data_IF_072417840443
#
_entry.id   IF_072417840443
#
_cell.length_a   1.000
_cell.length_b   1.000
_cell.length_c   1.000
_cell.angle_alpha   90.00
_cell.angle_beta   90.00
_cell.angle_gamma   90.00
#
_symmetry.space_group_name_H-M   'P 1'
#
loop_
_entity.id
_entity.type
_entity.pdbx_description
1 polymer ?
#
# COMPACT_ATOMS: atom_id res chain seq x y z
N UNK A 1 0.10 -15.14 -45.24
CA UNK A 1 1.50 -15.40 -45.72
C UNK A 1 2.65 -14.10 -45.00
N UNK A 2 3.13 -14.14 -43.62
CA UNK A 2 3.32 -13.48 -42.29
C UNK A 2 4.50 -12.76 -43.33
N UNK A 3 4.69 -11.31 -43.42
CA UNK A 3 5.77 -11.10 -44.15
C UNK A 3 6.94 -11.21 -42.51
N UNK A 4 7.53 -11.84 -43.10
CA UNK A 4 9.39 -11.93 -41.78
C UNK A 4 9.53 -10.43 -41.33
N UNK A 5 9.90 -10.78 -40.16
CA UNK A 5 11.16 -9.84 -39.18
C UNK A 5 11.97 -10.08 -39.96
N UNK A 6 12.28 -8.40 -40.34
CA UNK A 6 13.38 -8.45 -41.00
C UNK A 6 14.71 -8.48 -40.57
N UNK A 7 15.11 -9.68 -40.67
CA UNK A 7 16.25 -10.02 -39.75
C UNK A 7 17.58 -10.26 -40.45
N UNK A 8 17.22 -9.62 -41.80
CA UNK A 8 18.68 -9.46 -42.40
C UNK A 8 19.43 -8.16 -43.02
N UNK A 9 18.65 -6.77 -42.54
CA UNK A 9 18.56 -5.92 -42.41
C UNK A 9 20.13 -5.15 -41.06
N UNK A 10 21.35 -4.85 -41.81
CA UNK A 10 22.17 -4.60 -40.79
C UNK A 10 21.87 -2.78 -40.07
N UNK A 11 20.84 -2.69 -39.73
CA UNK A 11 20.14 -1.13 -38.87
C UNK A 11 20.42 -1.35 -37.63
N UNK A 12 20.91 -0.22 -37.48
CA UNK A 12 21.29 0.01 -35.92
C UNK A 12 19.99 -0.13 -34.76
N UNK A 13 18.65 -0.22 -35.35
CA UNK A 13 17.75 -0.56 -34.64
C UNK A 13 17.33 -2.27 -34.69
N UNK A 14 17.81 -2.57 -34.84
CA UNK A 14 17.67 -4.22 -35.65
C UNK A 14 18.08 -5.30 -34.23
N UNK A 15 17.46 -5.77 -33.55
CA UNK A 15 18.20 -6.65 -32.67
C UNK A 15 18.39 -7.60 -33.14
N UNK A 16 18.01 -8.19 -34.29
CA UNK A 16 18.94 -9.31 -34.81
C UNK A 16 19.67 -9.30 -36.06
N UNK A 17 20.12 -8.03 -35.78
CA UNK A 17 21.09 -7.82 -37.17
C UNK A 17 22.15 -8.72 -36.89
N UNK A 18 22.69 -9.03 -38.42
CA UNK A 18 24.17 -10.01 -38.54
C UNK A 18 25.12 -9.01 -38.38
N UNK A 19 26.17 -9.23 -37.03
CA UNK A 19 27.31 -8.73 -37.22
C UNK A 19 28.48 -8.63 -38.09
N UNK A 20 28.86 -7.55 -38.97
CA UNK A 20 29.93 -8.24 -40.30
C UNK A 20 31.37 -8.46 -39.90
N UNK A 21 31.46 -9.78 -40.07
CA UNK A 21 32.61 -10.63 -39.56
C UNK A 21 33.94 -9.60 -40.31
N UNK A 22 33.91 -8.98 -40.55
CA UNK A 22 35.42 -8.22 -41.47
C UNK A 22 35.79 -6.76 -41.04
N UNK A 23 35.13 -6.64 -40.15
CA UNK A 23 35.93 -4.96 -39.56
C UNK A 23 35.07 -4.96 -37.47
N UNK A 24 36.06 -4.46 -37.00
CA UNK A 24 36.23 -3.82 -35.67
C UNK A 24 34.98 -3.54 -35.24
N UNK A 25 33.34 -4.86 -34.61
CA UNK A 25 32.28 -4.48 -34.03
C UNK A 25 32.58 -3.83 -33.21
N UNK A 26 33.80 -2.60 -32.46
CA UNK A 26 33.58 -2.32 -31.31
C UNK A 26 32.72 -1.16 -30.79
N UNK A 27 31.81 -0.61 -31.96
CA UNK A 27 30.95 0.22 -31.20
C UNK A 27 29.60 0.10 -31.50
N UNK A 28 29.72 -1.33 -32.06
CA UNK A 28 27.78 -1.89 -32.21
C UNK A 28 27.31 -1.96 -30.74
N UNK A 29 26.37 -1.14 -30.73
CA UNK A 29 25.00 -1.59 -29.12
C UNK A 29 24.82 -3.20 -29.69
N UNK A 30 24.99 -3.71 -27.96
CA UNK A 30 24.27 -4.99 -28.26
C UNK A 30 22.88 -5.12 -28.17
N UNK A 31 22.49 -6.04 -28.65
CA UNK A 31 20.77 -6.87 -28.71
C UNK A 31 20.07 -6.27 -27.59
N UNK A 32 20.61 -6.20 -26.35
CA UNK A 32 19.92 -6.06 -24.91
C UNK A 32 19.54 -4.22 -24.95
N UNK A 33 20.66 -3.71 -25.70
CA UNK A 33 20.61 -1.96 -25.18
C UNK A 33 19.89 -1.73 -26.78
N UNK A 34 19.86 -2.37 -27.75
CA UNK A 34 18.67 -2.13 -29.10
C UNK A 34 17.46 -2.36 -28.55
N UNK A 35 17.17 -3.67 -27.40
CA UNK A 35 15.52 -3.64 -27.42
C UNK A 35 15.31 -2.28 -26.30
N UNK A 36 16.20 -2.20 -25.37
CA UNK A 36 16.11 -0.59 -24.33
C UNK A 36 15.89 0.74 -25.08
N UNK A 37 16.55 0.67 -26.27
CA UNK A 37 16.46 2.09 -27.21
C UNK A 37 14.73 2.11 -27.65
N UNK A 38 14.65 1.06 -28.36
CA UNK A 38 13.38 1.03 -29.25
C UNK A 38 12.30 0.74 -28.05
N UNK A 39 11.91 0.68 -26.97
CA UNK A 39 11.20 0.39 -25.75
C UNK A 39 10.55 2.05 -25.72
N UNK A 40 12.20 3.05 -25.61
CA UNK A 40 11.58 4.49 -25.55
C UNK A 40 11.32 5.05 -26.93
N UNK A 41 11.66 4.47 -27.81
CA UNK A 41 11.06 5.59 -29.52
C UNK A 41 9.32 4.36 -29.90
N UNK A 42 9.42 3.07 -29.41
CA UNK A 42 8.60 2.60 -30.40
C UNK A 42 7.00 2.18 -29.19
N UNK A 43 6.97 3.23 -28.39
CA UNK A 43 5.64 2.95 -27.63
C UNK A 43 4.38 3.49 -28.19
N UNK A 44 4.64 4.22 -29.76
CA UNK A 44 3.37 4.44 -30.25
C UNK A 44 2.58 3.40 -31.12
N UNK A 45 1.08 3.60 -31.66
CA UNK A 45 0.48 2.81 -32.16
C UNK A 45 1.49 2.94 -33.24
N UNK A 46 0.98 1.53 -34.40
CA UNK A 46 1.57 1.57 -35.64
C UNK A 46 0.51 1.41 -36.56
N UNK A 47 0.29 2.28 -37.28
CA UNK A 47 -1.07 2.48 -38.35
C UNK A 47 -0.26 2.32 -39.41
N UNK A 48 -1.81 1.75 -40.23
CA UNK A 48 -1.83 1.56 -41.65
C UNK A 48 -2.15 2.64 -42.41
N UNK A 49 -1.95 2.82 -43.61
CA UNK A 49 -2.56 3.79 -44.86
C UNK A 49 -3.97 4.66 -44.25
N UNK A 50 -4.44 3.95 -43.86
CA UNK A 50 -6.17 3.89 -43.63
C UNK A 50 -6.58 4.29 -42.00
N UNK A 51 -5.14 4.69 -41.46
CA UNK A 51 -4.92 4.92 -39.99
C UNK A 51 -6.29 3.92 -38.91
N UNK A 52 -5.73 2.91 -39.28
CA UNK A 52 -6.20 1.48 -37.93
C UNK A 52 -5.07 1.43 -37.60
N UNK A 53 -5.08 0.68 -36.61
CA UNK A 53 -3.84 0.67 -35.74
C UNK A 53 -3.92 -1.31 -35.80
N UNK A 54 -2.28 -1.43 -36.45
CA UNK A 54 -2.16 -2.29 -36.76
C UNK A 54 -1.03 -3.34 -35.54
N UNK A 55 -0.56 -2.36 -35.04
CA UNK A 55 0.33 -2.94 -33.92
C UNK A 55 0.97 -1.74 -32.85
N UNK A 56 2.22 -2.12 -32.49
CA UNK A 56 3.00 -1.29 -31.23
C UNK A 56 2.75 -2.13 -29.60
N UNK A 57 3.70 -1.30 -29.03
CA UNK A 57 4.28 -2.19 -28.32
C UNK A 57 3.44 -2.26 -26.72
N UNK A 58 2.40 -1.44 -26.56
CA UNK A 58 2.15 -0.79 -25.55
C UNK A 58 -0.14 -0.53 -25.68
N UNK A 59 -0.53 -1.25 -27.16
CA UNK A 59 -1.73 -0.34 -27.52
C UNK A 59 -2.66 -1.49 -27.83
N UNK A 60 -2.39 -3.25 -27.60
CA UNK A 60 -3.13 -3.64 -27.68
C UNK A 60 -4.69 -4.44 -27.07
N UNK A 61 -5.88 -3.32 -27.19
CA UNK A 61 -6.79 -3.64 -26.18
C UNK A 61 -7.31 -5.12 -26.73
N UNK A 62 -6.90 -5.79 -27.53
CA UNK A 62 -7.51 -7.48 -27.33
C UNK A 62 -6.48 -8.41 -27.55
N UNK A 63 -4.97 -7.97 -27.48
CA UNK A 63 -3.92 -8.79 -27.60
C UNK A 63 -3.01 -8.98 -26.20
N UNK A 64 -2.71 -10.21 -25.32
CA UNK A 64 -1.62 -10.20 -24.13
C UNK A 64 -1.02 -10.79 -24.67
N UNK A 65 0.18 -10.73 -24.34
CA UNK A 65 1.29 -11.82 -24.64
C UNK A 65 2.21 -11.96 -26.18
N UNK A 66 1.02 -10.84 -27.01
CA UNK A 66 1.28 -11.45 -28.38
C UNK A 66 -0.13 -12.46 -29.01
N UNK A 67 -0.60 -12.58 -28.27
CA UNK A 67 -1.74 -13.61 -28.22
C UNK A 67 -2.89 -13.17 -28.29
N UNK A 68 -4.21 -13.01 -28.94
CA UNK A 68 -5.47 -12.80 -29.17
C UNK A 68 -6.39 -12.94 -27.55
N UNK A 69 -6.82 -12.53 -27.27
CA UNK A 69 -7.36 -12.38 -25.91
C UNK A 69 -8.97 -13.12 -25.60
N UNK A 70 -8.70 -14.43 -25.85
CA UNK A 70 -10.46 -14.90 -25.65
C UNK A 70 -10.85 -15.26 -24.58
N UNK A 71 -12.20 -15.60 -24.42
CA UNK A 71 -12.80 -16.00 -23.35
C UNK A 71 -12.03 -16.95 -22.48
N UNK A 72 -11.36 -18.39 -22.83
CA UNK A 72 -10.65 -18.71 -22.37
C UNK A 72 -9.09 -18.27 -21.76
N UNK A 73 -8.66 -17.48 -21.93
CA UNK A 73 -7.53 -16.99 -21.82
C UNK A 73 -7.17 -16.60 -20.08
N UNK A 74 -8.60 -16.44 -19.40
CA UNK A 74 -8.56 -16.20 -18.28
C UNK A 74 -8.33 -16.97 -16.97
N UNK A 75 -8.69 -18.09 -17.67
CA UNK A 75 -9.23 -19.70 -16.82
C UNK A 75 -7.62 -19.73 -16.22
N UNK A 76 -7.97 -20.48 -14.80
CA UNK A 76 -6.77 -21.05 -14.06
C UNK A 76 -7.11 -22.84 -14.22
N UNK A 77 -6.52 -23.59 -14.32
CA UNK A 77 -6.23 -25.06 -14.12
C UNK A 77 -6.12 -25.34 -12.84
N UNK A 78 -7.07 -26.34 -12.49
CA UNK A 78 -7.65 -26.67 -10.98
C UNK A 78 -5.99 -27.33 -10.51
N UNK A 79 -5.69 -27.19 -9.66
CA UNK A 79 -4.26 -27.87 -8.74
C UNK A 79 -4.62 -27.84 -7.35
N UNK A 80 -4.28 -29.35 -6.70
CA UNK A 80 -3.56 -29.31 -5.11
C UNK A 80 -3.02 -28.31 -4.88
N UNK A 81 -1.49 -28.24 -6.01
CA UNK A 81 -0.65 -27.12 -5.58
C UNK A 81 -0.99 -25.53 -4.69
N UNK A 82 -2.14 -25.33 -4.99
CA UNK A 82 -2.84 -24.19 -4.15
C UNK A 82 -3.19 -24.10 -3.20
N UNK A 83 -3.59 -24.70 -2.94
CA UNK A 83 -3.98 -25.41 -1.47
C UNK A 83 -2.64 -25.77 -0.08
N UNK A 84 -1.91 -26.30 -1.02
CA UNK A 84 -0.32 -26.64 0.12
C UNK A 84 0.77 -25.00 0.75
N UNK A 85 0.74 -25.68 2.08
CA UNK A 85 1.44 -24.18 2.42
C UNK A 85 3.23 -23.88 1.61
N UNK A 86 3.36 -22.76 1.46
CA UNK A 86 4.27 -22.43 0.16
C UNK A 86 5.11 -21.78 0.62
N UNK A 87 4.94 -21.19 2.10
CA UNK A 87 6.31 -20.25 3.01
C UNK A 87 6.09 -21.01 4.44
N UNK A 88 6.63 -21.94 4.93
CA UNK A 88 7.24 -22.17 6.37
C UNK A 88 8.12 -21.61 7.19
N UNK A 89 7.94 -21.34 8.11
CA UNK A 89 9.06 -21.26 9.16
C UNK A 89 8.99 -21.70 10.27
N UNK A 90 9.75 -22.46 11.45
CA UNK A 90 9.71 -23.05 12.26
C UNK A 90 9.88 -21.63 13.77
N UNK A 91 9.51 -22.44 14.89
CA UNK A 91 9.14 -21.58 15.69
C UNK A 91 10.52 -21.06 16.56
N UNK A 92 11.20 -21.39 16.72
CA UNK A 92 12.86 -21.53 16.86
C UNK A 92 13.61 -20.00 15.97
N UNK A 93 13.42 -20.60 14.55
CA UNK A 93 14.46 -19.39 13.56
C UNK A 93 13.33 -18.62 13.28
N UNK A 94 11.65 -18.14 13.72
CA UNK A 94 11.31 -17.51 13.45
C UNK A 94 11.45 -16.24 15.42
N UNK A 95 11.48 -16.90 16.48
CA UNK A 95 12.20 -16.26 17.52
C UNK A 95 13.45 -15.63 17.28
N UNK A 96 14.59 -15.98 16.94
CA UNK A 96 15.32 -15.92 16.21
C UNK A 96 15.75 -14.31 15.51
N UNK A 97 14.39 -14.75 13.82
CA UNK A 97 14.63 -13.47 13.94
C UNK A 97 14.13 -12.41 14.24
N UNK A 98 12.71 -12.42 14.79
CA UNK A 98 12.40 -11.59 15.61
C UNK A 98 13.41 -10.80 16.92
N UNK A 99 14.16 -11.87 17.70
CA UNK A 99 15.40 -11.03 18.54
C UNK A 99 16.02 -10.39 17.62
N UNK A 100 16.77 -10.64 16.65
CA UNK A 100 17.90 -10.05 15.61
C UNK A 100 17.13 -8.79 14.90
N UNK A 101 15.99 -8.97 14.68
CA UNK A 101 15.55 -7.89 13.80
C UNK A 101 14.94 -6.63 14.71
N UNK A 102 14.55 -7.19 15.73
CA UNK A 102 14.58 -6.01 16.87
C UNK A 102 15.62 -5.13 17.76
N UNK A 103 16.79 -6.48 17.97
CA UNK A 103 18.09 -5.12 18.14
C UNK A 103 18.56 -4.65 17.04
N UNK A 104 18.45 -4.79 15.86
CA UNK A 104 19.43 -4.24 14.27
C UNK A 104 18.21 -3.01 14.13
N UNK A 105 16.83 -3.22 14.30
CA UNK A 105 15.89 -2.34 14.02
C UNK A 105 16.12 -0.88 14.65
N UNK A 106 16.66 -0.67 16.20
CA UNK A 106 17.15 0.32 16.91
C UNK A 106 18.66 0.60 16.40
N UNK A 107 19.24 0.10 15.54
CA UNK A 107 20.64 0.53 15.17
C UNK A 107 20.16 1.80 13.98
N UNK A 108 20.37 2.94 13.89
CA UNK A 108 20.68 3.72 13.09
C UNK A 108 21.33 3.56 11.92
N UNK A 109 22.69 3.43 11.90
CA UNK A 109 23.91 2.56 11.22
C UNK A 109 23.20 1.35 10.32
N UNK A 110 22.45 0.55 10.64
CA UNK A 110 22.52 -0.60 9.98
C UNK A 110 21.18 -0.29 9.03
N UNK A 111 21.26 -1.06 8.06
CA UNK A 111 20.16 -1.03 6.83
C UNK A 111 20.19 -2.82 6.46
N UNK A 112 18.83 -2.73 6.38
CA UNK A 112 18.24 -4.19 5.53
C UNK A 112 18.32 -4.12 4.16
N UNK A 113 18.96 -5.14 3.93
CA UNK A 113 18.90 -4.45 1.99
C UNK A 113 17.89 -5.42 1.26
N UNK A 114 17.45 -6.77 1.88
CA UNK A 114 16.36 -7.60 0.95
C UNK A 114 15.12 -7.87 1.55
N UNK A 115 14.29 -6.40 1.96
CA UNK A 115 13.17 -6.60 2.87
C UNK A 115 12.06 -7.08 1.98
N UNK A 116 11.93 -7.00 0.99
CA UNK A 116 10.93 -8.25 0.27
C UNK A 116 10.63 -9.38 0.46
N UNK A 117 11.81 -9.96 0.75
CA UNK A 117 12.14 -11.57 1.06
C UNK A 117 11.64 -11.96 2.46
N UNK A 118 11.85 -11.20 3.62
CA UNK A 118 11.59 -11.03 5.26
C UNK A 118 10.58 -11.19 5.64
N UNK A 119 9.63 -11.80 6.62
CA UNK A 119 8.45 -11.75 6.59
C UNK A 119 8.29 -10.88 7.74
N UNK A 120 7.95 -9.77 7.65
CA UNK A 120 8.10 -8.53 8.46
C UNK A 120 7.14 -8.37 9.22
N UNK A 121 6.20 -8.75 8.35
CA UNK A 121 4.58 -8.90 9.64
C UNK A 121 4.81 -9.91 10.58
N UNK A 122 5.46 -10.78 11.00
CA UNK A 122 5.85 -11.40 12.18
C UNK A 122 6.46 -11.26 12.76
N UNK A 123 6.89 -9.49 13.05
CA UNK A 123 7.78 -8.89 14.12
C UNK A 123 6.80 -8.21 15.10
N UNK A 124 4.93 -8.14 14.54
CA UNK A 124 4.46 -7.12 15.36
C UNK A 124 3.83 -8.60 15.93
N UNK A 125 4.01 -8.48 17.68
CA UNK A 125 3.33 -9.03 18.66
C UNK A 125 1.90 -8.27 18.10
N UNK A 126 0.66 -8.83 18.19
CA UNK A 126 -0.57 -8.99 18.37
C UNK A 126 -1.01 -7.66 20.02
N UNK A 127 -0.80 -6.65 19.44
CA UNK A 127 -0.53 -5.68 20.48
C UNK A 127 -2.15 -6.08 22.06
N UNK A 128 -1.56 -6.49 22.68
CA UNK A 128 -3.15 -6.82 23.21
C UNK A 128 -3.92 -5.99 23.28
N UNK A 129 -5.20 -5.54 22.63
CA UNK A 129 -6.30 -4.84 22.78
C UNK A 129 -6.47 -4.42 24.61
N UNK A 130 -5.96 -3.26 25.57
CA UNK A 130 -6.35 -3.19 26.37
C UNK A 130 -8.01 -2.77 26.73
N UNK A 131 -8.37 -2.53 25.52
CA UNK A 131 -9.85 -1.97 25.93
C UNK A 131 -10.86 -3.64 25.79
N UNK A 132 -11.74 -3.43 26.20
CA UNK A 132 -13.00 -4.47 25.60
C UNK A 132 -12.98 -3.82 24.58
N UNK A 133 -14.12 -5.05 23.59
CA UNK A 133 -14.73 -4.47 22.08
C UNK A 133 -16.08 -4.14 22.64
N UNK A 134 -16.61 -3.00 23.65
CA UNK A 134 -17.80 -2.91 24.17
C UNK A 134 -19.05 -2.47 23.04
N UNK A 135 -18.46 -1.97 21.87
CA UNK A 135 -19.25 -2.46 20.66
C UNK A 135 -20.29 -4.00 20.11
N UNK A 136 -19.20 -5.17 20.31
CA UNK A 136 -19.48 -6.02 19.90
C UNK A 136 -20.68 -6.72 21.06
N UNK A 137 -21.00 -6.58 22.43
CA UNK A 137 -21.51 -6.77 23.30
C UNK A 137 -22.69 -6.11 23.93
N UNK A 138 -22.57 -4.47 23.35
CA UNK A 138 -23.45 -3.24 23.57
C UNK A 138 -23.63 -2.77 21.99
N UNK A 139 -24.07 -3.03 20.98
CA UNK A 139 -24.37 -1.90 19.83
C UNK A 139 -25.18 -0.75 20.25
N UNK A 140 -24.81 0.52 19.59
CA UNK A 140 -25.47 1.47 20.04
C UNK A 140 -26.51 1.91 19.44
N UNK A 141 -27.45 0.83 18.61
CA UNK A 141 -28.93 0.86 18.02
C UNK A 141 -29.28 0.06 19.30
N UNK A 142 -28.72 -1.04 20.24
CA UNK A 142 -29.66 -1.52 21.14
C UNK A 142 -29.98 -0.75 22.56
N UNK A 143 -28.43 0.02 22.61
CA UNK A 143 -28.41 0.75 23.99
C UNK A 143 -29.38 2.38 23.65
N UNK A 144 -29.22 3.02 22.79
CA UNK A 144 -29.93 4.12 22.36
C UNK A 144 -30.92 4.45 21.78
N UNK A 145 -31.76 3.47 21.04
CA UNK A 145 -32.82 3.62 20.49
C UNK A 145 -34.24 3.66 21.55
N UNK A 146 -35.21 3.74 21.29
CA UNK A 146 -36.47 3.80 21.71
C UNK A 146 -37.34 2.17 22.38
N UNK A 147 -36.84 1.01 21.55
CA UNK A 147 -36.78 0.08 21.61
C UNK A 147 -35.43 -0.53 22.86
N UNK A 148 -34.95 0.08 23.49
CA UNK A 148 -33.39 0.06 24.53
C UNK A 148 -33.78 -1.87 24.90
N UNK A 149 -32.20 -2.26 24.97
CA UNK A 149 -32.39 -3.44 25.57
C UNK A 149 -32.22 -3.35 27.49
N UNK A 150 -31.04 -2.43 27.58
CA UNK A 150 -30.57 -1.88 28.40
C UNK A 150 -31.65 -1.06 29.37
N UNK A 151 -31.70 -1.72 30.57
CA UNK A 151 -32.79 -1.09 31.62
C UNK A 151 -32.25 -0.40 32.92
N UNK A 152 -30.68 -0.20 32.72
CA UNK A 152 -29.81 0.24 33.71
C UNK A 152 -28.38 0.12 33.53
N UNK A 153 -27.84 1.32 34.30
CA UNK A 153 -26.40 1.42 33.68
C UNK A 153 -25.50 0.49 34.52
N UNK A 154 -24.60 0.35 33.67
CA UNK A 154 -23.22 -0.51 34.57
C UNK A 154 -22.67 0.88 35.41
N UNK A 155 -22.94 1.20 36.64
CA UNK A 155 -22.49 1.70 37.56
C UNK A 155 -20.39 0.45 38.08
N UNK A 156 -19.95 1.16 38.39
CA UNK A 156 -18.54 0.64 38.86
C UNK A 156 -18.81 1.11 40.71
N UNK A 157 -19.86 1.94 41.42
CA UNK A 157 -19.82 1.54 42.68
C UNK A 157 -20.39 1.01 43.91
N UNK A 158 -20.36 0.54 44.57
CA UNK A 158 -20.82 -1.02 45.82
C UNK A 158 -22.06 -0.36 46.07
N UNK A 159 -21.73 1.10 46.57
CA UNK A 159 -22.52 1.80 47.62
C UNK A 159 -23.18 3.32 47.33
N UNK A 160 -24.20 3.80 47.91
CA UNK A 160 -24.33 5.17 47.72
C UNK A 160 -23.12 6.27 48.21
N UNK A 161 -22.67 5.36 49.51
CA UNK A 161 -21.55 6.89 49.53
C UNK A 161 -20.06 6.34 48.64
N UNK A 162 -19.71 5.69 48.14
CA UNK A 162 -18.83 5.55 47.06
C UNK A 162 -19.04 6.18 45.92
N UNK A 163 -20.08 5.96 45.68
CA UNK A 163 -20.62 7.09 44.88
C UNK A 163 -21.17 8.60 44.24
N UNK A 164 -21.13 8.82 45.88
CA UNK A 164 -21.09 10.38 45.94
C UNK A 164 -19.38 10.59 46.34
N UNK A 165 -18.64 9.94 47.01
CA UNK A 165 -17.24 10.17 46.95
C UNK A 165 -16.98 10.62 45.49
N UNK A 166 -17.35 9.43 44.83
CA UNK A 166 -16.68 9.71 43.23
C UNK A 166 -16.94 10.94 42.59
N UNK A 167 -18.23 11.19 42.62
CA UNK A 167 -18.97 12.50 42.14
C UNK A 167 -18.37 13.96 42.65
N UNK A 168 -18.18 13.80 43.79
CA UNK A 168 -17.44 14.87 44.76
C UNK A 168 -15.85 15.13 44.24
N UNK A 169 -15.01 13.97 43.70
CA UNK A 169 -13.70 13.77 42.93
C UNK A 169 -13.80 14.20 42.07
N UNK A 170 -14.78 13.98 40.74
CA UNK A 170 -14.81 14.20 39.98
C UNK A 170 -15.24 15.56 39.83
N UNK A 171 -16.13 16.60 40.68
CA UNK A 171 -16.73 18.03 40.80
C UNK A 171 -15.25 18.84 40.84
N UNK A 172 -14.35 18.03 42.07
CA UNK A 172 -13.32 18.78 42.48
C UNK A 172 -11.78 18.98 41.47
N UNK A 173 -12.00 17.89 40.88
CA UNK A 173 -10.87 18.04 39.97
C UNK A 173 -11.49 18.63 38.50
N UNK A 174 -12.49 18.83 38.40
CA UNK A 174 -13.12 19.84 37.03
C UNK A 174 -13.08 21.31 37.41
N UNK A 175 -12.35 21.08 36.42
CA UNK A 175 -11.74 22.99 36.08
C UNK A 175 -12.47 23.93 34.94
N UNK A 176 -13.12 25.19 35.59
CA UNK A 176 -13.97 25.67 34.38
C UNK A 176 -12.96 25.98 33.59
N UNK A 177 -11.90 26.71 33.82
CA UNK A 177 -11.40 26.72 32.94
C UNK A 177 -10.11 26.23 32.42
N UNK A 178 -10.39 24.64 32.36
CA UNK A 178 -9.60 23.75 31.71
C UNK A 178 -9.83 23.64 30.26
N UNK A 179 -9.57 22.09 29.87
CA UNK A 179 -9.71 21.64 28.76
C UNK A 179 -11.18 21.47 27.95
N UNK A 180 -12.51 22.02 28.70
CA UNK A 180 -13.59 21.49 28.62
C UNK A 180 -13.99 22.49 27.40
N UNK A 181 -14.04 21.81 25.83
CA UNK A 181 -14.77 22.53 24.93
C UNK A 181 -15.26 23.02 24.35
N UNK A 182 -16.68 22.68 25.38
CA UNK A 182 -18.14 23.08 25.55
C UNK A 182 -18.75 24.19 25.77
N UNK A 183 -17.97 24.26 26.91
CA UNK A 183 -17.80 25.86 27.55
C UNK A 183 -17.38 27.30 26.56
N UNK A 184 -18.79 27.62 25.63
CA UNK A 184 -18.93 28.85 25.21
C UNK A 184 -17.82 29.96 25.62
N UNK A 185 -16.56 30.32 25.25
CA UNK A 185 -16.39 31.69 25.53
C UNK A 185 -16.21 32.38 24.86
N UNK A 186 -17.05 33.51 25.04
CA UNK A 186 -17.61 34.38 24.42
C UNK A 186 -16.14 35.50 24.02
N UNK A 187 -16.04 35.36 22.97
CA UNK A 187 -14.21 36.23 22.61
C UNK A 187 -14.30 37.39 21.92
N UNK A 188 -14.66 38.95 22.62
CA UNK A 188 -14.97 40.34 22.43
C UNK A 188 -13.77 40.54 20.73
N UNK A 189 -12.76 39.55 20.38
CA UNK A 189 -12.14 39.73 19.62
C UNK A 189 -11.90 38.52 18.39
N UNK A 190 -12.23 38.60 16.92
CA UNK A 190 -12.24 37.91 15.80
C UNK A 190 -10.57 37.55 15.96
N UNK A 191 -9.82 35.89 15.88
CA UNK A 191 -8.98 35.24 15.78
C UNK A 191 -8.45 35.66 14.86
N UNK A 192 -7.18 36.22 13.67
CA UNK A 192 -6.66 36.77 12.52
C UNK A 192 -6.47 35.12 12.31
N UNK A 193 -6.67 35.51 10.57
CA UNK A 193 -5.84 34.11 9.89
C UNK A 193 -4.52 34.06 9.96
N UNK A 194 -4.38 32.90 9.99
CA UNK A 194 -2.74 32.92 9.41
C UNK A 194 -2.63 33.12 8.44
N UNK A 195 -1.38 34.12 8.33
CA UNK A 195 -0.89 34.28 6.38
C UNK A 195 -0.18 32.93 6.05
N UNK A 196 -0.71 33.10 4.66
CA UNK A 196 -0.20 31.89 3.62
C UNK A 196 1.36 31.64 3.97
N UNK A 197 2.17 32.73 4.05
CA UNK A 197 3.53 32.35 3.97
C UNK A 197 3.64 30.82 5.33
N UNK A 198 3.46 30.62 6.28
CA UNK A 198 2.96 30.03 7.11
C UNK A 198 2.70 28.45 6.93
N UNK A 199 2.28 28.17 5.48
CA UNK A 199 1.39 27.08 4.85
C UNK A 199 2.47 26.78 3.60
N UNK A 200 3.50 27.63 3.46
CA UNK A 200 4.89 27.54 2.26
C UNK A 200 5.59 26.13 2.87
N UNK A 201 6.03 24.99 2.15
CA UNK A 201 6.37 23.86 1.85
C UNK A 201 5.90 22.71 2.34
N UNK A 202 4.27 22.92 2.59
CA UNK A 202 3.72 22.03 3.23
C UNK A 202 2.17 21.96 1.96
N UNK A 203 2.68 22.42 0.64
CA UNK A 203 2.06 21.62 -0.90
C UNK A 203 1.97 20.79 -1.19
N UNK A 204 1.19 20.18 -1.68
CA UNK A 204 1.35 19.01 -2.48
C UNK A 204 2.51 18.70 -3.51
N UNK A 205 2.84 20.10 -4.19
CA UNK A 205 3.73 19.94 -5.42
C UNK A 205 5.14 20.24 -4.62
N UNK A 206 5.07 20.10 -3.71
CA UNK A 206 6.55 19.77 -3.19
C UNK A 206 6.51 18.59 -2.35
#
# INVERSE_FOLDING_TARGET
MAKGINTTKASADNPNRQMPKRQKAANMRDKGTIKRLNMYRNSGPIRNKAGKVVGGSLMMKGKSGGQEITSGSARVQPDRRWFGNTRVVGQKELDKFRNEMSLKAADPYSVVLRTRKLPMGLLQESSKTARMKLLETESYEEVFNGKRSRKRAKLGATDYASLLSSAQASAEKYETKGPDRNIVVEQDFKVEVSHDVFNKGQSKRI
#
